data_IF_406857189312
#
_entry.id   IF_406857189312
#
_cell.length_a   1.000
_cell.length_b   1.000
_cell.length_c   1.000
_cell.angle_alpha   90.00
_cell.angle_beta   90.00
_cell.angle_gamma   90.00
#
_symmetry.space_group_name_H-M   'P 1'
#
loop_
_entity.id
_entity.type
_entity.pdbx_description
1 polymer ?
#
# COMPACT_ATOMS: atom_id res chain seq x y z
N UNK A 1 47.53 26.46 29.56
CA UNK A 1 46.87 27.42 30.15
C UNK A 1 46.63 28.12 28.94
N UNK A 2 45.97 28.90 28.29
CA UNK A 2 45.75 29.75 27.40
C UNK A 2 43.66 30.18 27.32
N UNK A 3 43.73 31.06 28.29
CA UNK A 3 41.99 31.59 27.80
C UNK A 3 42.77 32.64 27.04
N UNK A 4 41.80 32.81 26.44
CA UNK A 4 41.42 34.09 25.24
C UNK A 4 40.27 34.20 24.56
N UNK A 5 39.33 35.42 25.23
CA UNK A 5 38.02 35.46 24.87
C UNK A 5 37.73 36.52 23.36
N UNK A 6 37.44 36.88 22.39
CA UNK A 6 36.83 37.70 21.50
C UNK A 6 35.72 37.61 21.10
N UNK A 7 34.32 37.25 20.75
CA UNK A 7 33.16 38.39 20.94
C UNK A 7 33.10 39.11 19.94
N UNK A 8 31.73 38.90 19.29
CA UNK A 8 30.83 39.81 18.45
C UNK A 8 31.41 39.55 17.13
N UNK A 9 30.43 38.67 15.74
CA UNK A 9 29.44 39.54 16.08
C UNK A 9 28.11 38.92 15.46
N UNK A 10 26.94 39.07 15.79
CA UNK A 10 25.41 38.67 15.30
C UNK A 10 25.35 39.12 13.87
N UNK A 11 24.89 37.57 12.97
CA UNK A 11 23.60 38.24 11.82
C UNK A 11 22.47 37.27 12.42
N UNK A 12 21.65 37.82 12.98
CA UNK A 12 20.06 37.30 13.14
C UNK A 12 19.37 37.26 11.67
N UNK A 13 19.94 36.12 11.20
CA UNK A 13 18.81 36.44 9.38
C UNK A 13 17.35 35.40 9.62
N UNK A 14 16.87 36.06 10.68
CA UNK A 14 15.08 35.02 10.56
C UNK A 14 14.88 34.90 9.16
N UNK A 15 15.13 33.93 8.60
CA UNK A 15 14.56 33.33 7.26
C UNK A 15 13.06 33.00 7.60
N UNK A 16 12.05 33.83 7.58
CA UNK A 16 10.77 32.59 7.47
C UNK A 16 10.50 31.54 6.93
N UNK A 17 11.18 30.49 6.90
CA UNK A 17 10.97 29.05 6.31
C UNK A 17 9.35 28.86 6.67
N UNK A 18 8.85 29.31 5.11
CA UNK A 18 7.25 28.36 5.40
C UNK A 18 7.78 27.13 4.76
N UNK A 19 7.65 26.49 5.85
CA UNK A 19 7.56 25.18 5.59
C UNK A 19 6.20 24.41 5.07
N UNK A 20 6.47 24.37 3.47
CA UNK A 20 5.23 23.27 3.10
C UNK A 20 5.68 22.00 3.11
N UNK A 21 4.03 21.55 4.48
CA UNK A 21 4.71 20.72 4.68
C UNK A 21 3.89 19.74 3.29
N UNK A 22 4.88 18.85 3.06
CA UNK A 22 4.61 17.86 1.95
C UNK A 22 3.72 16.60 2.26
N UNK A 23 1.89 17.02 1.48
CA UNK A 23 1.28 16.00 1.76
C UNK A 23 1.52 14.74 1.16
N UNK A 24 2.98 14.61 0.56
CA UNK A 24 2.94 12.81 0.11
C UNK A 24 3.73 11.55 0.60
N UNK A 25 3.44 12.15 2.21
CA UNK A 25 3.92 10.98 2.72
C UNK A 25 3.09 10.00 3.46
N UNK A 26 1.56 9.75 3.33
CA UNK A 26 0.41 9.12 3.63
C UNK A 26 0.52 7.95 2.99
N UNK A 27 0.10 7.81 1.23
CA UNK A 27 -0.54 7.72 0.13
C UNK A 27 0.86 6.34 -0.30
N UNK A 28 2.40 7.40 -0.19
CA UNK A 28 3.22 6.19 -0.32
C UNK A 28 3.20 5.05 0.81
N UNK A 29 3.42 5.69 1.80
CA UNK A 29 3.17 4.73 3.21
C UNK A 29 2.34 3.52 2.96
N UNK A 30 0.98 3.76 2.83
CA UNK A 30 0.00 2.90 2.32
C UNK A 30 -0.01 2.39 1.45
N UNK A 31 0.60 2.35 0.32
CA UNK A 31 0.99 1.36 -0.58
C UNK A 31 1.75 0.43 -1.08
N UNK A 32 3.26 1.04 0.06
CA UNK A 32 4.11 0.19 0.42
C UNK A 32 3.79 -1.14 1.62
N UNK A 33 2.22 -0.70 2.41
CA UNK A 33 2.43 -1.97 3.43
C UNK A 33 1.35 -2.66 2.45
N UNK A 34 0.65 -1.81 1.77
CA UNK A 34 -1.00 -2.79 0.87
C UNK A 34 -0.03 -3.86 0.29
N UNK A 35 1.61 -3.49 -0.59
CA UNK A 35 2.80 -3.99 -1.51
C UNK A 35 2.87 -5.47 -0.26
N UNK A 36 3.25 -4.81 0.79
CA UNK A 36 4.01 -5.83 1.46
C UNK A 36 2.91 -7.23 1.86
N UNK A 37 1.74 -6.96 2.35
CA UNK A 37 0.70 -7.65 2.85
C UNK A 37 0.37 -8.54 1.55
N UNK A 38 0.24 -7.92 0.60
CA UNK A 38 0.16 -8.60 -0.77
C UNK A 38 1.40 -9.43 -1.19
N UNK A 39 2.94 -9.21 -0.90
CA UNK A 39 3.87 -10.65 -0.73
C UNK A 39 3.88 -11.33 0.08
N UNK A 40 3.16 -11.21 0.89
CA UNK A 40 2.94 -12.01 2.16
C UNK A 40 1.61 -13.22 2.07
N UNK A 41 0.58 -12.50 1.81
CA UNK A 41 -0.39 -13.56 1.29
C UNK A 41 -0.93 -14.18 0.00
N UNK A 42 -0.79 -13.22 -1.06
CA UNK A 42 -1.09 -13.38 -1.88
C UNK A 42 -0.14 -13.45 -2.82
N UNK A 43 0.89 -12.91 -3.33
CA UNK A 43 1.81 -13.35 -4.39
C UNK A 43 2.51 -14.33 -4.14
N UNK A 44 1.95 -15.63 -3.84
CA UNK A 44 2.18 -17.15 -4.01
C UNK A 44 1.54 -17.72 -4.81
N UNK A 45 0.39 -17.47 -4.84
CA UNK A 45 -0.61 -17.79 -6.01
C UNK A 45 -0.68 -16.68 -7.09
N UNK A 46 -0.81 -15.30 -6.69
CA UNK A 46 -1.13 -14.71 -7.79
C UNK A 46 0.35 -13.54 -8.13
N UNK A 47 1.34 -14.39 -8.69
CA UNK A 47 2.75 -13.70 -8.99
C UNK A 47 2.31 -12.80 -10.22
N UNK A 48 3.09 -11.72 -10.07
CA UNK A 48 2.98 -10.69 -10.77
C UNK A 48 1.37 -10.49 -11.34
N UNK A 49 0.33 -10.85 -10.36
CA UNK A 49 -1.02 -10.36 -11.11
C UNK A 49 -2.08 -11.18 -11.40
N UNK A 50 -1.20 -12.99 -11.99
CA UNK A 50 -1.73 -13.99 -12.46
C UNK A 50 -2.19 -14.86 -11.37
N UNK A 51 -2.29 -15.97 -11.65
CA UNK A 51 -3.36 -16.73 -11.20
C UNK A 51 -2.39 -17.96 -11.76
N UNK A 52 -2.08 -18.93 -10.61
CA UNK A 52 -1.09 -20.10 -10.68
C UNK A 52 -2.39 -21.56 -10.25
N UNK A 53 -3.33 -20.98 -9.78
CA UNK A 53 -4.19 -22.36 -9.26
C UNK A 53 -5.15 -21.89 -10.31
N UNK A 54 -5.95 -20.72 -11.08
CA UNK A 54 -6.73 -20.80 -12.42
C UNK A 54 -6.60 -19.29 -12.80
N UNK A 55 -5.25 -19.73 -13.91
CA UNK A 55 -5.35 -18.78 -15.05
C UNK A 55 -6.08 -17.91 -15.30
N UNK A 56 -7.52 -18.32 -15.66
CA UNK A 56 -8.67 -17.62 -15.96
C UNK A 56 -9.34 -16.49 -15.08
N UNK A 57 -8.57 -16.63 -13.56
CA UNK A 57 -9.01 -15.31 -12.81
C UNK A 57 -7.49 -14.59 -12.43
N UNK A 58 -6.73 -13.93 -13.14
CA UNK A 58 -5.35 -13.05 -12.87
C UNK A 58 -6.44 -11.91 -11.84
N UNK A 59 -5.76 -10.89 -11.66
CA UNK A 59 -6.12 -10.03 -10.80
C UNK A 59 -5.66 -8.62 -11.51
N UNK A 60 -5.49 -9.30 -12.84
CA UNK A 60 -5.61 -7.35 -14.30
C UNK A 60 -7.20 -7.29 -14.15
N UNK A 61 -7.28 -5.56 -14.61
CA UNK A 61 -7.95 -5.16 -14.74
C UNK A 61 -9.14 -5.58 -15.66
N UNK A 62 -8.96 -6.36 -16.44
CA UNK A 62 -10.33 -6.30 -18.07
C UNK A 62 -10.47 -7.87 -16.91
N UNK A 63 -9.66 -8.80 -16.37
CA UNK A 63 -10.04 -10.18 -15.19
C UNK A 63 -10.78 -9.32 -14.41
N UNK A 64 -10.60 -8.43 -14.01
CA UNK A 64 -11.75 -8.45 -11.99
C UNK A 64 -12.84 -8.17 -12.76
N UNK A 65 -13.03 -6.80 -13.94
CA UNK A 65 -13.89 -6.29 -14.24
C UNK A 65 -15.20 -7.41 -15.23
N UNK A 66 -14.35 -8.49 -15.79
CA UNK A 66 -14.98 -9.30 -16.32
C UNK A 66 -16.06 -10.17 -15.30
N UNK A 67 -15.18 -10.45 -13.75
CA UNK A 67 -16.03 -10.91 -12.76
C UNK A 67 -15.96 -10.58 -12.14
N UNK A 68 -16.88 -8.90 -12.76
CA UNK A 68 -17.80 -8.00 -11.46
C UNK A 68 -16.79 -7.36 -10.45
N UNK A 69 -15.52 -7.75 -10.24
CA UNK A 69 -14.90 -6.87 -9.00
C UNK A 69 -14.22 -5.45 -9.53
N UNK A 70 -14.81 -4.34 -9.30
CA UNK A 70 -14.89 -3.18 -9.83
C UNK A 70 -14.65 -2.10 -8.78
N UNK A 71 -14.58 -2.28 -7.37
CA UNK A 71 -13.78 -1.79 -6.44
C UNK A 71 -13.12 -2.33 -5.00
N UNK A 72 -12.14 -1.54 -4.36
CA UNK A 72 -11.63 -2.18 -3.68
C UNK A 72 -12.90 -3.04 -2.97
N UNK A 73 -13.67 -2.53 -2.26
CA UNK A 73 -14.70 -3.39 -1.63
C UNK A 73 -15.20 -4.75 -2.07
N UNK A 74 -15.21 -4.87 -3.47
CA UNK A 74 -14.98 -5.95 -3.89
C UNK A 74 -14.16 -7.27 -3.63
N UNK A 75 -13.09 -6.75 -4.03
CA UNK A 75 -11.86 -7.21 -3.49
C UNK A 75 -11.39 -8.02 -1.85
N UNK A 76 -11.84 -7.08 -1.00
CA UNK A 76 -11.99 -7.16 0.04
C UNK A 76 -12.96 -8.57 0.35
N UNK A 77 -14.36 -7.79 -0.17
CA UNK A 77 -15.38 -9.09 -0.25
C UNK A 77 -14.89 -10.82 -0.85
N UNK A 78 -14.40 -10.56 -1.76
CA UNK A 78 -13.77 -11.51 -2.50
C UNK A 78 -12.83 -12.86 -1.53
N UNK A 79 -11.62 -11.71 -0.37
CA UNK A 79 -10.61 -12.02 0.42
C UNK A 79 -11.45 -12.79 1.48
N UNK A 80 -12.39 -12.17 2.20
CA UNK A 80 -13.82 -12.93 3.32
C UNK A 80 -14.09 -13.98 2.52
N UNK A 81 -14.81 -14.14 1.62
CA UNK A 81 -15.40 -15.22 0.84
C UNK A 81 -14.89 -16.06 -1.06
N UNK A 82 -13.93 -16.14 -0.97
CA UNK A 82 -13.26 -16.65 -1.71
C UNK A 82 -13.72 -17.58 -2.55
N UNK A 83 -13.90 -17.49 -4.08
CA UNK A 83 -14.01 -19.18 -4.76
C UNK A 83 -13.47 -20.15 -4.47
N UNK A 84 -13.67 -21.46 -4.93
CA UNK A 84 -12.46 -22.64 -4.54
C UNK A 84 -11.13 -22.52 -4.86
N UNK A 85 -10.23 -22.75 -4.39
CA UNK A 85 -8.87 -22.91 -4.50
C UNK A 85 -8.25 -21.78 -4.00
N UNK A 86 -8.46 -20.94 -3.26
CA UNK A 86 -8.48 -19.79 -2.51
C UNK A 86 -8.64 -19.82 -0.93
N UNK A 87 -7.80 -19.53 -0.23
CA UNK A 87 -8.44 -19.76 1.10
C UNK A 87 -8.82 -18.36 1.56
N UNK A 88 -9.84 -18.10 2.66
CA UNK A 88 -10.77 -17.36 3.20
C UNK A 88 -9.56 -16.38 4.28
N UNK A 89 -9.36 -14.59 3.74
CA UNK A 89 -8.89 -14.16 4.74
C UNK A 89 -9.76 -13.72 5.66
N UNK A 90 -9.76 -14.15 7.02
CA UNK A 90 -10.98 -13.37 7.89
C UNK A 90 -10.81 -12.12 8.42
N UNK A 91 -11.37 -11.61 9.53
CA UNK A 91 -10.60 -10.03 9.64
C UNK A 91 -9.31 -10.19 10.63
N UNK A 92 -9.61 -11.09 11.20
CA UNK A 92 -8.44 -11.90 12.42
C UNK A 92 -6.93 -12.13 11.63
N UNK A 93 -7.15 -12.45 10.54
CA UNK A 93 -6.03 -13.13 9.60
C UNK A 93 -5.39 -11.65 9.19
N UNK A 94 -6.57 -10.82 8.65
CA UNK A 94 -6.07 -9.27 7.91
C UNK A 94 -7.47 -8.39 8.12
N UNK A 95 -7.28 -7.62 9.01
CA UNK A 95 -7.80 -6.36 9.42
C UNK A 95 -8.46 -5.73 8.30
N UNK A 96 -9.41 -4.60 8.58
CA UNK A 96 -10.77 -4.75 7.36
C UNK A 96 -9.44 -3.48 6.84
N UNK A 97 -8.81 -2.70 7.58
CA UNK A 97 -7.65 -1.52 7.06
C UNK A 97 -6.67 -2.39 5.96
N UNK A 98 -6.44 -3.31 6.21
CA UNK A 98 -5.09 -4.02 6.05
C UNK A 98 -5.61 -4.63 4.75
N UNK A 99 -6.72 -5.14 4.83
CA UNK A 99 -7.54 -5.78 3.57
C UNK A 99 -8.00 -4.79 2.34
N UNK A 100 -8.32 -3.60 2.94
CA UNK A 100 -8.42 -2.21 2.17
C UNK A 100 -7.07 -1.88 1.27
N UNK A 101 -5.66 -1.47 1.88
CA UNK A 101 -4.37 -1.59 1.41
C UNK A 101 -4.04 -2.87 0.64
N UNK A 102 -4.41 -3.84 0.40
CA UNK A 102 -4.49 -5.03 -0.10
C UNK A 102 -4.97 -4.71 -1.48
N UNK A 103 -6.30 -4.25 -1.15
CA UNK A 103 -7.36 -4.08 -2.51
C UNK A 103 -6.80 -2.72 -3.44
N UNK A 104 -6.52 -1.89 -2.63
CA UNK A 104 -6.22 -0.51 -3.46
C UNK A 104 -4.46 -0.74 -4.17
N UNK A 105 -3.54 -1.52 -3.29
CA UNK A 105 -2.36 -1.96 -4.03
C UNK A 105 -2.39 -2.72 -5.19
N UNK A 106 -3.82 -3.73 -5.17
CA UNK A 106 -3.96 -4.69 -6.63
C UNK A 106 -4.64 -3.59 -7.44
N UNK A 107 -5.25 -2.71 -7.63
CA UNK A 107 -6.14 -2.17 -8.34
C UNK A 107 -4.88 -1.43 -8.91
N UNK A 108 -4.22 -0.63 -8.31
CA UNK A 108 -3.38 0.65 -8.46
C UNK A 108 -1.96 0.08 -9.94
N UNK A 109 -1.78 -1.38 -9.28
CA UNK A 109 -0.35 -2.15 -9.75
C UNK A 109 -0.61 -3.07 -10.79
N UNK A 110 -1.79 -4.13 -10.89
CA UNK A 110 -2.24 -5.06 -12.07
C UNK A 110 -3.58 -4.09 -12.85
N UNK A 111 -2.87 -3.76 -14.34
CA UNK A 111 -3.58 -2.77 -15.38
C UNK A 111 -4.34 -3.56 -16.31
#
# INVERSE_FOLDING_TARGET
>A
MKHSIAVVAAVVAVGLSFGVASAKGKGDKDLKRGEELFKQHCAVCHPEGGNIVNPQKPLGKEALKANKITSWKDIVKTMRNPGPGMSAFDAKAIPDKDAKLVAEYILKTFK
#
